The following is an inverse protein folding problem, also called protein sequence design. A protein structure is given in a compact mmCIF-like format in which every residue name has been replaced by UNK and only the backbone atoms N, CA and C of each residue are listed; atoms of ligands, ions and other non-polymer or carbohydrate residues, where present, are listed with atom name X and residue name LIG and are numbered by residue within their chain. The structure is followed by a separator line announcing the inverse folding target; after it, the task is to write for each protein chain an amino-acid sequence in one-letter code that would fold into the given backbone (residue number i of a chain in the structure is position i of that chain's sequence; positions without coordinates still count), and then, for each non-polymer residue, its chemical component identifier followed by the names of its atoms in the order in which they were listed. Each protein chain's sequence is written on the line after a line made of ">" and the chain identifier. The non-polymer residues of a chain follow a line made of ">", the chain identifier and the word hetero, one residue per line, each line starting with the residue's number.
data_IF_722674833087
#
_entry.id   IF_722674833087
#
_cell.length_a   1.000
_cell.length_b   1.000
_cell.length_c   1.000
_cell.angle_alpha   90.00
_cell.angle_beta   90.00
_cell.angle_gamma   90.00
#
_symmetry.space_group_name_H-M   'P 1'
#
loop_
_entity.id
_entity.type
_entity.pdbx_description
1 polymer ?
#
# COMPACT_ATOMS: atom_id res chain seq x y z
N UNK A 1 -19.14 4.54 -4.21
CA UNK A 1 -19.40 5.30 -3.17
C UNK A 1 -19.05 4.53 -1.97
N UNK A 2 -19.50 3.04 -1.64
CA UNK A 2 -19.21 2.10 -0.46
C UNK A 2 -17.69 1.87 -0.33
N UNK A 3 -17.09 2.08 -1.60
CA UNK A 3 -15.39 1.94 -1.34
C UNK A 3 -14.59 3.27 -0.54
N UNK A 4 -14.92 3.66 -1.23
CA UNK A 4 -14.13 5.27 -0.91
C UNK A 4 -14.58 5.62 0.65
N UNK A 5 -15.58 5.56 1.13
CA UNK A 5 -16.60 5.26 2.62
C UNK A 5 -15.86 4.10 3.17
N UNK A 6 -15.81 2.93 2.66
CA UNK A 6 -14.88 2.05 3.83
C UNK A 6 -13.09 2.48 4.05
N UNK A 7 -12.57 2.87 2.58
CA UNK A 7 -11.45 3.54 2.65
C UNK A 7 -10.91 4.62 3.62
N UNK A 8 -12.15 5.75 3.99
CA UNK A 8 -11.98 7.09 4.82
C UNK A 8 -12.53 6.02 6.25
N UNK A 9 -13.41 5.26 6.46
CA UNK A 9 -13.48 5.09 7.84
C UNK A 9 -12.84 3.85 8.37
N UNK A 10 -11.92 3.05 7.75
CA UNK A 10 -11.08 2.14 8.02
C UNK A 10 -9.40 1.90 7.98
N UNK A 11 -8.93 2.83 6.83
CA UNK A 11 -7.96 3.04 6.11
C UNK A 11 -7.46 2.20 4.74
N UNK A 12 -8.28 1.01 4.15
CA UNK A 12 -8.33 0.38 3.63
C UNK A 12 -9.76 0.11 3.05
N UNK A 13 -9.75 -0.48 1.38
CA UNK A 13 -10.54 -1.45 0.96
C UNK A 13 -10.25 -2.34 -0.40
N UNK A 14 -10.81 -3.45 -0.37
CA UNK A 14 -10.42 -4.76 -1.50
C UNK A 14 -11.75 -4.21 -2.81
N UNK A 15 -10.72 -4.36 -4.00
CA UNK A 15 -11.98 -4.38 -4.96
C UNK A 15 -11.60 -5.53 -5.90
N UNK A 16 -12.77 -6.24 -6.60
CA UNK A 16 -12.51 -7.26 -7.45
C UNK A 16 -12.50 -6.93 -8.82
N UNK A 17 -12.36 -7.55 -10.03
CA UNK A 17 -13.06 -7.70 -11.39
C UNK A 17 -11.98 -6.39 -12.15
N UNK A 18 -11.30 -6.08 -11.49
CA UNK A 18 -10.11 -4.99 -11.84
C UNK A 18 -9.68 -5.72 -13.74
N UNK A 19 -9.43 -5.68 -14.77
CA UNK A 19 -8.94 -5.97 -15.90
C UNK A 19 -7.57 -5.96 -15.26
N UNK A 20 -6.50 -7.75 -15.63
CA UNK A 20 -5.13 -7.91 -15.54
C UNK A 20 -4.28 -7.40 -16.17
N UNK A 21 -3.95 -5.77 -16.48
CA UNK A 21 -3.28 -5.04 -17.83
C UNK A 21 -2.79 -4.12 -16.64
N UNK A 22 -1.57 -3.84 -17.02
CA UNK A 22 -0.53 -2.71 -16.89
C UNK A 22 -1.15 -1.17 -16.70
N UNK A 23 -1.27 -0.71 -15.65
CA UNK A 23 -2.27 0.58 -15.48
C UNK A 23 -3.09 0.40 -15.46
N UNK A 24 -4.08 -0.43 -15.48
CA UNK A 24 -5.42 -0.13 -15.10
C UNK A 24 -6.20 0.70 -13.68
N UNK A 25 -4.88 0.45 -12.94
CA UNK A 25 -5.11 0.98 -11.83
C UNK A 25 -5.74 2.52 -12.02
N UNK A 26 -4.74 2.95 -13.36
CA UNK A 26 -4.93 4.52 -13.15
C UNK A 26 -6.44 4.84 -13.69
N UNK A 27 -7.13 4.34 -14.30
CA UNK A 27 -8.43 4.19 -14.18
C UNK A 27 -9.57 4.82 -13.05
N UNK A 28 -9.04 3.36 -12.54
CA UNK A 28 -9.94 3.49 -10.61
C UNK A 28 -9.18 4.95 -10.22
N UNK A 29 -7.80 5.18 -10.36
CA UNK A 29 -7.39 6.43 -9.40
C UNK A 29 -8.56 7.78 -9.49
N UNK A 30 -8.49 7.80 -11.90
CA UNK A 30 -8.93 8.79 -12.10
C UNK A 30 -10.68 9.47 -11.68
N UNK A 31 -10.93 7.98 -11.29
CA UNK A 31 -12.74 8.27 -11.14
C UNK A 31 -13.00 9.31 -9.24
N UNK A 32 -11.80 9.36 -8.40
CA UNK A 32 -11.94 10.06 -7.65
C UNK A 32 -10.95 11.00 -7.31
N UNK A 33 -9.45 11.06 -7.87
CA UNK A 33 -8.62 12.04 -7.92
C UNK A 33 -7.86 11.84 -8.82
N UNK A 34 -5.91 12.27 -8.51
CA UNK A 34 -5.49 12.30 -9.24
C UNK A 34 -4.45 11.16 -9.01
N UNK A 35 -3.56 11.05 -9.67
CA UNK A 35 -2.05 9.65 -9.07
C UNK A 35 -0.99 10.60 -8.70
N UNK A 36 -0.16 10.45 -7.55
CA UNK A 36 1.16 11.12 -7.61
C UNK A 36 2.04 10.63 -8.54
N UNK A 37 2.13 11.16 -9.69
CA UNK A 37 3.70 10.74 -10.07
C UNK A 37 4.76 10.63 -9.49
N UNK A 38 5.66 10.29 -9.19
CA UNK A 38 7.24 9.76 -8.44
C UNK A 38 8.38 9.39 -9.81
N UNK A 39 9.52 9.70 -9.42
CA UNK A 39 10.48 9.34 -10.21
C UNK A 39 10.52 7.95 -10.52
N UNK A 40 9.70 6.92 -9.86
CA UNK A 40 8.71 5.51 -10.52
C UNK A 40 7.74 5.47 -11.31
N UNK A 41 7.30 6.68 -11.71
CA UNK A 41 6.75 6.75 -12.53
C UNK A 41 5.37 7.29 -12.64
N UNK A 42 4.27 7.15 -13.07
CA UNK A 42 3.22 7.55 -12.89
C UNK A 42 2.32 6.12 -11.90
N UNK A 43 2.42 5.47 -12.78
CA UNK A 43 2.71 3.76 -11.53
C UNK A 43 4.12 2.89 -12.13
N UNK A 44 4.52 2.21 -11.55
CA UNK A 44 5.14 1.07 -11.33
C UNK A 44 4.77 -0.14 -11.36
N UNK A 45 5.60 -1.55 -11.53
CA UNK A 45 5.22 -3.18 -11.84
C UNK A 45 5.80 -3.35 -10.30
N UNK A 46 4.94 -4.29 -9.68
CA UNK A 46 5.76 -4.86 -8.85
C UNK A 46 6.16 -6.42 -9.34
N UNK A 47 7.42 -6.91 -9.30
CA UNK A 47 7.60 -8.31 -9.72
C UNK A 47 8.51 -8.60 -9.09
N UNK A 48 8.59 -9.83 -8.46
CA UNK A 48 9.65 -10.29 -7.57
C UNK A 48 10.84 -10.88 -8.50
N UNK A 49 11.61 -10.20 -8.81
CA UNK A 49 13.50 -10.13 -9.22
C UNK A 49 14.50 -10.97 -9.10
N UNK A 50 14.87 -11.48 -9.71
CA UNK A 50 15.98 -12.21 -9.25
C UNK A 50 17.45 -11.39 -8.54
N UNK A 51 17.38 -10.47 -9.19
CA UNK A 51 18.44 -9.27 -8.22
C UNK A 51 18.06 -7.79 -8.15
N UNK A 52 16.89 -7.73 -7.14
CA UNK A 52 16.38 -6.77 -7.07
C UNK A 52 16.96 -5.32 -6.45
N UNK A 53 16.93 -4.31 -7.01
CA UNK A 53 17.15 -2.74 -6.51
C UNK A 53 16.12 -2.18 -5.27
N UNK A 54 15.03 -3.07 -4.88
CA UNK A 54 13.89 -2.50 -3.62
C UNK A 54 13.84 -4.06 -2.97
N UNK A 55 13.64 -3.60 -1.91
CA UNK A 55 13.12 -4.77 -0.96
C UNK A 55 11.71 -5.12 -1.59
N UNK A 56 11.06 -4.77 -2.34
CA UNK A 56 9.32 -4.79 -2.94
C UNK A 56 9.71 -5.85 -3.93
N UNK A 57 10.66 -6.05 -4.31
CA UNK A 57 11.23 -6.96 -5.72
C UNK A 57 11.69 -8.12 -4.77
N UNK A 58 11.86 -8.33 -3.70
CA UNK A 58 12.46 -9.66 -2.89
C UNK A 58 11.32 -10.24 -2.82
N UNK A 59 11.49 -12.11 -2.16
CA UNK A 59 10.60 -12.90 -1.84
C UNK A 59 10.76 -12.97 -0.10
N UNK A 60 11.41 -11.91 0.36
CA UNK A 60 11.91 -11.50 2.05
C UNK A 60 10.12 -11.22 2.28
N UNK A 61 10.03 -11.80 3.76
CA UNK A 61 8.74 -11.44 4.33
C UNK A 61 8.45 -9.33 4.15
N UNK A 62 8.19 -8.88 3.87
CA UNK A 62 8.06 -7.66 4.14
C UNK A 62 7.07 -7.12 5.07
N UNK A 63 8.03 -6.58 6.18
CA UNK A 63 7.17 -5.84 7.45
C UNK A 63 6.33 -5.19 7.26
N UNK A 64 5.43 -5.24 8.02
CA UNK A 64 4.16 -3.69 7.88
C UNK A 64 4.87 -2.35 7.85
N UNK A 65 4.70 -1.64 6.57
CA UNK A 65 5.14 -0.36 6.89
C UNK A 65 4.57 0.27 5.95
N UNK A 66 4.57 1.87 5.93
CA UNK A 66 4.40 3.05 4.82
C UNK A 66 5.08 3.22 3.81
N UNK A 67 4.38 3.16 2.80
CA UNK A 67 5.22 3.79 1.19
C UNK A 67 6.16 5.03 1.41
N UNK A 68 7.23 5.51 0.99
CA UNK A 68 8.04 6.31 0.90
C UNK A 68 8.06 7.62 2.43
N UNK A 69 8.44 6.92 3.41
CA UNK A 69 8.89 7.88 4.56
C UNK A 69 9.31 9.09 4.57
N UNK A 70 10.63 9.12 3.36
CA UNK A 70 11.18 9.94 3.34
C UNK A 70 10.87 11.11 1.82
N UNK A 71 9.77 11.04 1.78
CA UNK A 71 8.79 11.97 1.04
C UNK A 71 8.17 12.66 1.86
N UNK A 72 8.32 14.68 1.71
CA UNK A 72 7.74 15.60 2.06
C UNK A 72 7.22 16.24 1.50
N UNK A 73 5.81 16.04 1.01
CA UNK A 73 4.56 15.42 1.47
C UNK A 73 4.49 13.76 1.03
N UNK A 74 4.25 13.11 1.84
CA UNK A 74 3.97 11.48 1.76
C UNK A 74 3.15 11.21 1.06
N UNK A 75 2.70 10.14 0.21
CA UNK A 75 1.87 9.48 -0.52
C UNK A 75 0.79 9.28 0.25
N UNK A 76 -0.71 9.41 0.18
CA UNK A 76 -1.66 9.68 1.18
C UNK A 76 -2.60 8.60 0.84
N UNK A 77 -2.39 7.86 -0.80
CA UNK A 77 -3.39 6.58 -0.67
C UNK A 77 -2.34 5.60 -1.87
N UNK A 78 -2.25 4.42 -1.63
CA UNK A 78 -1.86 3.25 -2.55
C UNK A 78 -2.78 2.54 -3.31
N UNK A 79 -2.94 2.29 -3.94
CA UNK A 79 -3.41 1.29 -5.01
C UNK A 79 -2.55 -0.01 -5.28
N UNK A 80 -2.76 -0.87 -5.08
CA UNK A 80 -2.34 -2.42 -5.57
C UNK A 80 -2.78 -3.10 -6.41
N UNK A 81 -2.61 -3.47 -7.49
CA UNK A 81 -3.38 -4.05 -8.67
C UNK A 81 -2.76 -5.45 -8.85
N UNK A 82 -3.15 -6.75 -8.33
CA UNK A 82 -2.94 -8.00 -8.75
C UNK A 82 -3.12 -8.27 -10.34
N UNK A 83 -1.79 -8.87 -11.55
CA UNK A 83 -2.29 -8.46 -12.22
C UNK A 83 -1.84 -9.80 -12.42
N UNK A 84 -0.86 -11.14 -12.30
CA UNK A 84 -0.99 -12.38 -12.17
C UNK A 84 -0.18 -12.86 -10.75
N UNK A 85 -0.91 -13.83 -10.09
CA UNK A 85 -0.44 -14.66 -9.12
C UNK A 85 -0.12 -16.15 -9.06
N UNK A 86 1.48 -16.71 -9.49
CA UNK A 86 1.75 -18.07 -9.91
C UNK A 86 2.22 -18.82 -8.50
N UNK A 87 2.38 -17.94 -7.35
CA UNK A 87 3.22 -18.62 -6.14
C UNK A 87 1.63 -19.19 -5.22
N UNK A 88 2.04 -19.76 -4.44
CA UNK A 88 1.64 -20.55 -3.30
C UNK A 88 2.16 -19.20 -1.98
N UNK A 89 1.25 -18.73 -1.16
CA UNK A 89 1.50 -17.33 -0.42
C UNK A 89 2.14 -15.98 -1.24
N UNK A 90 2.58 -15.32 -0.56
CA UNK A 90 2.35 -13.78 -0.94
C UNK A 90 1.01 -12.91 -0.88
N UNK A 91 0.05 -13.07 0.36
CA UNK A 91 -0.62 -12.59 0.92
C UNK A 91 -0.58 -11.29 1.40
N UNK A 92 -1.11 -10.33 1.19
CA UNK A 92 -1.45 -9.25 1.35
C UNK A 92 -1.53 -9.05 2.52
N UNK A 93 -0.97 -7.98 3.49
CA UNK A 93 -1.16 -8.06 5.10
C UNK A 93 -1.23 -6.30 5.38
N UNK A 94 -2.40 -6.24 6.13
CA UNK A 94 -2.51 -4.60 6.68
C UNK A 94 -2.36 -4.39 8.01
N UNK A 95 -1.99 -3.72 7.93
CA UNK A 95 -2.05 -3.02 10.04
C UNK A 95 -2.55 -1.98 10.45
N UNK A 96 -3.28 -1.76 11.37
CA UNK A 96 -4.27 -0.26 11.45
C UNK A 96 -3.00 0.35 12.45
N UNK A 97 -2.09 0.86 12.47
CA UNK A 97 -1.10 1.64 13.19
C UNK A 97 -1.65 2.81 14.07
N UNK A 98 -2.69 3.24 13.26
CA UNK A 98 -2.96 4.38 15.32
C UNK A 98 -3.88 3.08 16.18
N UNK A 99 -4.38 1.71 15.66
CA UNK A 99 -5.00 0.79 16.83
C UNK A 99 -3.09 0.66 17.72
N UNK A 100 -2.06 0.10 16.80
CA UNK A 100 -0.93 0.00 17.65
C UNK A 100 -0.69 1.38 17.84
N UNK A 101 -0.67 2.37 17.98
CA UNK A 101 -0.10 3.64 18.42
C UNK A 101 -1.21 4.02 19.72
N UNK A 102 -2.32 3.20 19.47
CA UNK A 102 -3.05 3.75 21.12
C UNK A 102 -2.35 2.41 21.89
N UNK A 103 -2.48 1.03 21.57
CA UNK A 103 -1.88 0.17 22.17
C UNK A 103 -0.37 0.69 23.26
N UNK A 104 0.26 0.98 22.48
CA UNK A 104 1.81 1.36 22.96
C UNK A 104 1.67 2.91 23.74
N UNK A 105 0.45 4.21 23.50
CA UNK A 105 0.31 4.56 24.54
C UNK A 105 -0.09 4.29 25.84
N UNK A 106 -1.29 2.92 25.84
CA UNK A 106 -1.74 2.41 26.76
C UNK A 106 -1.19 2.12 27.29
N UNK A 107 -0.07 0.72 27.07
CA UNK A 107 1.07 0.20 27.91
C UNK A 107 1.96 0.75 27.92
N UNK A 108 2.97 1.53 27.43
CA UNK A 108 3.89 2.68 27.59
C UNK A 108 3.69 3.99 27.35
N UNK A 109 3.28 4.90 28.27
CA UNK A 109 3.49 6.52 27.51
C UNK A 109 4.62 6.90 27.69
N UNK A 110 5.41 6.77 28.09
CA UNK A 110 6.60 7.41 27.59
C UNK A 110 7.27 7.02 26.78
N UNK A 111 7.25 6.18 26.16
CA UNK A 111 7.41 5.76 25.13
C UNK A 111 6.88 5.79 23.92
N UNK A 112 5.55 6.11 24.32
CA UNK A 112 4.78 6.86 22.84
C UNK A 112 5.37 8.91 22.30
N UNK A 113 5.54 9.39 23.87
CA UNK A 113 6.46 10.36 23.64
C UNK A 113 7.71 10.56 23.54
N UNK A 114 8.67 9.86 23.06
CA UNK A 114 9.75 9.90 22.54
C UNK A 114 9.69 10.24 20.75
#
# INVERSE_FOLDING_TARGET
>A
RQWLAAVRSYGFAVMDGLPAESGALCKVADLFGYIRETNYGRWFEVRAEINPNNLAYTNLGLQAHTDNPYRDPVPTLQILACIENTVEGGESSVVDGFAVAAAVEAENPDGFRL
#
